data_IF_829694976706
#
_entry.id   IF_829694976706
#
_cell.length_a   1.000
_cell.length_b   1.000
_cell.length_c   1.000
_cell.angle_alpha   90.00
_cell.angle_beta   90.00
_cell.angle_gamma   90.00
#
_symmetry.space_group_name_H-M   'P 1'
#
loop_
_entity.id
_entity.type
_entity.pdbx_description
1 polymer ?
#
# COMPACT_ATOMS: atom_id res chain seq x y z
N UNK A 1 1.29 -3.15 10.53
CA UNK A 1 0.42 -4.13 9.11
C UNK A 1 1.54 -3.94 8.01
N UNK A 2 1.63 -4.96 7.14
CA UNK A 2 2.18 -4.32 6.10
C UNK A 2 0.94 -5.10 5.05
N UNK A 3 0.37 -4.36 3.85
CA UNK A 3 -0.67 -3.99 3.26
C UNK A 3 -0.11 -3.73 1.66
N UNK A 4 -0.27 -5.11 1.13
CA UNK A 4 -0.62 -4.56 -0.79
C UNK A 4 -1.57 -5.17 -1.28
N UNK A 5 -2.57 -4.28 -1.33
CA UNK A 5 -3.46 -4.75 -2.36
C UNK A 5 -4.11 -3.67 -3.20
N UNK A 6 -4.57 -3.92 -4.41
CA UNK A 6 -5.58 -3.20 -5.30
C UNK A 6 -5.72 -3.38 -6.13
N UNK A 7 -4.72 -4.27 -7.04
CA UNK A 7 -5.16 -4.82 -8.66
C UNK A 7 -6.12 -5.42 -8.85
N UNK A 8 -6.95 -5.90 -8.05
CA UNK A 8 -8.34 -6.36 -8.55
C UNK A 8 -9.42 -5.01 -8.59
N UNK A 9 -9.04 -4.33 -7.89
CA UNK A 9 -10.03 -2.76 -7.94
C UNK A 9 -9.69 -2.08 -8.80
N UNK A 10 -8.72 -1.76 -9.69
CA UNK A 10 -8.08 -1.42 -11.04
C UNK A 10 -8.84 -1.87 -11.81
N UNK A 11 -9.36 -2.85 -11.89
CA UNK A 11 -10.30 -3.21 -13.06
C UNK A 11 -11.47 -2.45 -13.84
N UNK A 12 -12.37 -2.12 -12.71
CA UNK A 12 -13.15 -1.40 -12.83
C UNK A 12 -13.37 0.44 -12.58
N UNK A 13 -14.16 0.73 -12.69
CA UNK A 13 -14.30 2.74 -12.40
C UNK A 13 -15.08 2.48 -11.45
N UNK A 14 -15.84 1.80 -10.89
CA UNK A 14 -16.65 1.71 -9.54
C UNK A 14 -15.93 1.46 -8.15
N UNK A 15 -15.02 -0.07 -8.38
CA UNK A 15 -14.09 -0.67 -7.61
C UNK A 15 -13.05 0.79 -6.95
N UNK A 16 -12.46 1.49 -8.67
CA UNK A 16 -11.59 1.97 -7.97
C UNK A 16 -11.56 3.82 -7.73
N UNK A 17 -12.79 4.16 -8.22
CA UNK A 17 -13.46 5.41 -7.61
C UNK A 17 -13.71 5.07 -5.98
N UNK A 18 -14.33 3.81 -5.59
CA UNK A 18 -14.48 3.81 -4.05
C UNK A 18 -12.79 2.88 -3.33
N UNK A 19 -12.59 3.21 -4.21
CA UNK A 19 -10.85 2.57 -3.34
C UNK A 19 -10.33 3.50 -1.77
N UNK A 20 -10.30 4.24 -1.98
CA UNK A 20 -9.57 5.38 -1.01
C UNK A 20 -10.39 5.27 0.21
N UNK A 21 -12.16 5.29 0.05
CA UNK A 21 -12.95 5.44 1.16
C UNK A 21 -12.70 4.05 1.85
N UNK A 22 -13.10 2.66 1.00
CA UNK A 22 -12.66 1.55 1.66
C UNK A 22 -11.45 1.23 2.56
N UNK A 23 -10.64 1.71 1.71
CA UNK A 23 -9.09 1.38 2.40
C UNK A 23 -9.19 2.19 3.79
N UNK A 24 -9.31 3.71 3.89
CA UNK A 24 -9.61 4.27 5.03
C UNK A 24 -10.38 3.44 5.78
N UNK A 25 -11.20 3.17 5.48
CA UNK A 25 -12.27 2.52 6.81
C UNK A 25 -11.76 0.98 7.14
N UNK A 26 -10.82 0.54 6.08
CA UNK A 26 -10.91 -0.93 6.54
C UNK A 26 -9.26 -0.74 7.75
N UNK A 27 -8.43 0.65 7.34
CA UNK A 27 -7.52 0.90 8.20
C UNK A 27 -7.95 1.10 10.08
N UNK A 28 -9.07 2.13 9.71
CA UNK A 28 -9.74 2.33 11.07
C UNK A 28 -10.33 0.97 11.63
N UNK A 29 -10.88 -0.14 11.17
CA UNK A 29 -11.65 -1.30 11.51
C UNK A 29 -10.47 -1.75 11.98
N UNK A 30 -9.60 -2.43 11.52
CA UNK A 30 -8.38 -3.30 11.65
C UNK A 30 -7.87 -2.56 13.38
N UNK A 31 -7.55 -1.38 13.30
CA UNK A 31 -7.35 -0.49 14.45
C UNK A 31 -8.22 -0.64 15.60
N UNK A 32 -8.80 -0.51 15.53
CA UNK A 32 -10.70 -0.89 16.64
C UNK A 32 -10.81 -2.42 16.79
N UNK A 33 -10.70 -3.07 15.99
CA UNK A 33 -10.74 -4.33 16.53
C UNK A 33 -9.60 -4.96 17.08
N UNK A 34 -7.84 -4.34 17.21
CA UNK A 34 -7.12 -4.87 17.58
C UNK A 34 -6.98 -3.81 19.36
N UNK A 35 -7.64 -2.82 19.19
CA UNK A 35 -7.27 -1.96 20.60
C UNK A 35 -6.38 -1.16 20.09
N UNK A 36 -5.48 -0.93 18.83
CA UNK A 36 -4.48 -0.13 18.47
C UNK A 36 -4.43 0.83 17.74
N UNK A 37 -5.42 2.12 18.55
CA UNK A 37 -5.32 3.09 17.29
C UNK A 37 -4.06 3.71 16.83
N UNK A 38 -2.78 3.84 16.68
CA UNK A 38 -1.80 4.31 16.63
C UNK A 38 -1.01 3.08 15.83
N UNK A 39 -1.56 2.14 15.67
CA UNK A 39 -0.81 0.33 14.52
C UNK A 39 -0.39 1.11 13.67
N UNK A 40 0.89 0.84 13.59
CA UNK A 40 1.87 1.62 12.14
C UNK A 40 1.19 0.79 11.38
N UNK A 41 0.66 1.38 10.09
CA UNK A 41 0.60 0.38 8.80
C UNK A 41 1.41 1.09 7.86
N UNK A 42 2.35 -0.12 6.90
CA UNK A 42 3.15 0.25 5.69
C UNK A 42 1.92 -0.37 4.41
N UNK A 43 1.61 0.64 3.94
CA UNK A 43 1.19 -0.16 2.81
C UNK A 43 1.36 0.22 1.08
N UNK A 44 2.04 -0.25 0.03
CA UNK A 44 1.90 -0.15 -1.12
C UNK A 44 1.32 0.40 -2.44
N UNK A 45 1.40 1.57 -3.01
CA UNK A 45 1.11 1.92 -4.07
C UNK A 45 1.64 1.08 -5.03
N UNK A 46 0.48 0.24 -6.13
CA UNK A 46 0.39 -0.68 -7.11
C UNK A 46 1.83 -0.29 -8.12
N UNK A 47 1.89 -1.20 -8.31
CA UNK A 47 3.29 -1.12 -10.03
C UNK A 47 2.03 -0.63 -11.22
N UNK A 48 2.11 -0.55 -12.09
CA UNK A 48 1.49 0.26 -13.14
C UNK A 48 0.86 -0.63 -14.25
N UNK A 49 1.50 -1.98 -14.07
CA UNK A 49 0.73 -3.09 -14.90
C UNK A 49 -0.91 -3.97 -14.38
N UNK A 50 -1.09 -3.05 -13.60
CA UNK A 50 -2.19 -3.58 -12.62
C UNK A 50 -3.42 -3.50 -12.78
N UNK A 51 -4.10 -2.94 -13.78
CA UNK A 51 -5.08 -2.47 -14.20
C UNK A 51 -5.25 -1.23 -15.14
N UNK A 52 -6.92 -0.93 -15.71
CA UNK A 52 -7.46 -0.16 -16.71
C UNK A 52 -7.17 1.23 -16.02
N UNK A 53 -7.93 1.06 -14.73
CA UNK A 53 -7.76 2.31 -13.59
C UNK A 53 -6.59 2.43 -12.74
N UNK A 54 -5.44 1.76 -12.75
CA UNK A 54 -4.35 1.33 -11.72
C UNK A 54 -4.30 3.17 -11.20
N UNK A 55 -3.74 4.12 -12.09
CA UNK A 55 -3.85 5.64 -11.64
C UNK A 55 -4.73 5.99 -10.93
N UNK A 56 -6.04 5.37 -10.54
CA UNK A 56 -7.11 5.82 -9.70
C UNK A 56 -6.59 5.46 -8.23
N UNK A 57 -6.28 3.89 -8.49
CA UNK A 57 -6.16 3.55 -7.09
C UNK A 57 -5.14 4.01 -6.70
N UNK A 58 -3.88 3.98 -7.12
CA UNK A 58 -2.45 4.52 -6.71
C UNK A 58 -2.35 5.87 -6.37
N UNK A 59 -3.42 6.87 -6.53
CA UNK A 59 -3.38 8.43 -6.03
C UNK A 59 -4.42 7.99 -4.93
N UNK A 60 -5.45 7.60 -5.14
CA UNK A 60 -6.02 6.74 -3.58
C UNK A 60 -4.96 6.62 -2.66
N UNK A 61 -4.15 5.03 -2.91
CA UNK A 61 -3.31 4.49 -2.09
C UNK A 61 -2.76 6.15 -1.17
N UNK A 62 -1.69 7.27 -2.46
CA UNK A 62 -1.23 7.75 -1.44
C UNK A 62 -1.82 8.99 -1.05
N UNK A 63 -2.74 9.33 -1.21
CA UNK A 63 -3.90 10.09 -0.45
C UNK A 63 -4.81 9.33 0.91
N UNK A 64 -3.88 8.53 1.28
CA UNK A 64 -4.75 8.03 2.28
C UNK A 64 -3.92 8.84 3.59
N UNK A 65 -4.18 10.05 4.19
CA UNK A 65 -4.14 10.83 5.27
C UNK A 65 -4.38 10.38 6.72
N UNK A 66 -3.78 9.28 7.27
CA UNK A 66 -4.21 8.73 8.47
C UNK A 66 -2.56 8.72 8.85
N UNK A 67 -2.97 8.69 10.79
CA UNK A 67 -1.92 9.07 11.70
C UNK A 67 -1.21 7.37 11.50
N UNK A 68 0.35 7.32 11.90
CA UNK A 68 1.49 5.92 11.36
C UNK A 68 1.36 5.34 10.01
N UNK A 69 0.24 5.52 9.01
CA UNK A 69 0.17 4.74 7.24
C UNK A 69 1.85 5.51 7.05
N UNK A 70 1.94 4.85 6.25
CA UNK A 70 3.27 4.65 5.16
C UNK A 70 2.63 4.76 3.93
N UNK A 71 3.07 5.08 3.07
CA UNK A 71 2.94 4.18 1.52
C UNK A 71 4.41 4.19 0.84
N UNK A 72 4.79 2.98 0.17
CA UNK A 72 5.98 2.72 -0.50
C UNK A 72 5.63 2.69 -1.48
N UNK A 73 6.81 2.99 -2.95
CA UNK A 73 5.73 3.18 -4.03
C UNK A 73 6.33 1.79 -5.22
N UNK A 74 5.60 0.86 -5.75
CA UNK A 74 6.07 -0.07 -5.96
C UNK A 74 6.36 0.20 -7.65
N UNK A 75 6.19 1.67 -7.88
CA UNK A 75 6.64 2.01 -9.30
C UNK A 75 8.20 1.64 -9.81
N UNK A 76 8.02 0.96 -10.87
CA UNK A 76 9.40 0.40 -11.32
C UNK A 76 9.90 -0.56 -11.00
N UNK A 77 9.29 -1.43 -10.33
CA UNK A 77 9.72 -2.71 -9.72
C UNK A 77 9.25 -3.75 -10.65
N UNK A 78 10.17 -5.02 -11.02
CA UNK A 78 10.30 -5.75 -11.88
C UNK A 78 9.39 -6.26 -11.92
N UNK A 79 8.17 -6.57 -13.27
CA UNK A 79 6.96 -7.50 -12.58
C UNK A 79 7.87 -8.91 -13.45
N UNK A 80 7.16 -10.14 -13.41
CA UNK A 80 6.76 -11.24 -13.73
C UNK A 80 6.85 -11.25 -15.77
N UNK A 81 7.97 -11.71 -16.56
CA UNK A 81 7.75 -11.47 -17.85
C UNK A 81 6.75 -12.34 -18.38
N UNK A 82 5.86 -13.00 -17.78
CA UNK A 82 4.55 -14.01 -18.54
C UNK A 82 3.67 -13.40 -17.76
N UNK A 83 3.91 -12.66 -16.81
CA UNK A 83 2.70 -12.01 -15.71
C UNK A 83 3.16 -10.52 -15.22
N UNK A 84 1.86 -9.64 -15.78
CA UNK A 84 2.60 -8.48 -15.96
C UNK A 84 1.64 -7.78 -14.33
N UNK A 85 1.12 -8.69 -13.72
CA UNK A 85 0.33 -8.07 -12.72
C UNK A 85 1.38 -8.26 -11.04
N UNK A 86 2.57 -9.59 -11.37
CA UNK A 86 2.97 -10.33 -10.28
C UNK A 86 4.53 -9.64 -10.43
N UNK A 87 4.83 -8.92 -9.25
CA UNK A 87 6.39 -8.37 -8.87
C UNK A 87 7.17 -9.92 -9.07
N UNK A 88 8.39 -9.73 -9.90
CA UNK A 88 9.26 -10.78 -9.98
C UNK A 88 10.16 -11.26 -8.66
N UNK A 89 10.74 -12.62 -8.35
CA UNK A 89 11.25 -12.37 -6.78
C UNK A 89 12.16 -11.50 -6.57
N UNK A 90 13.11 -10.90 -7.59
CA UNK A 90 14.32 -9.85 -6.86
C UNK A 90 13.14 -8.48 -6.47
N UNK A 91 12.31 -8.12 -7.18
CA UNK A 91 11.36 -7.12 -6.79
C UNK A 91 10.65 -7.40 -5.61
N UNK A 92 10.28 -8.36 -5.10
CA UNK A 92 9.92 -9.03 -3.81
C UNK A 92 10.78 -8.89 -2.57
N UNK A 93 11.76 -8.99 -2.96
CA UNK A 93 13.19 -8.95 -1.58
C UNK A 93 13.57 -7.38 -1.82
N UNK A 94 13.77 -6.27 -3.08
CA UNK A 94 13.31 -5.15 -2.92
C UNK A 94 12.21 -4.62 -1.82
N UNK A 95 10.83 -4.70 -2.08
CA UNK A 95 10.03 -4.62 -1.90
C UNK A 95 9.92 -4.94 -0.30
N UNK A 96 10.51 -5.72 0.17
CA UNK A 96 10.52 -6.39 1.71
C UNK A 96 11.44 -5.74 2.20
N UNK A 97 12.74 -5.05 1.88
CA UNK A 97 13.30 -3.64 1.76
C UNK A 97 13.46 -2.44 2.21
N UNK A 98 12.16 -1.93 1.24
CA UNK A 98 11.30 -1.29 1.38
C UNK A 98 10.38 -0.62 2.67
N UNK A 99 9.96 -2.15 2.80
CA UNK A 99 9.00 -1.79 3.85
C UNK A 99 9.74 -2.33 5.63
N UNK A 100 10.84 -2.53 5.03
CA UNK A 100 11.31 -2.66 6.49
C UNK A 100 12.09 -1.42 6.82
N UNK A 101 12.49 -0.45 5.45
CA UNK A 101 13.31 1.13 5.92
C UNK A 101 11.85 1.68 6.29
N UNK A 102 10.90 1.66 5.54
CA UNK A 102 9.70 2.44 6.07
C UNK A 102 9.20 1.92 7.57
N UNK A 103 9.44 1.13 8.16
CA UNK A 103 8.91 0.65 9.61
C UNK A 103 10.38 1.52 10.10
N UNK A 104 11.62 0.76 10.39
CA UNK A 104 12.58 1.74 11.25
C UNK A 104 12.75 2.82 11.21
N UNK A 105 12.43 4.01 9.71
CA UNK A 105 12.94 5.00 9.70
C UNK A 105 11.42 5.58 10.39
N UNK A 106 10.63 5.18 9.98
CA UNK A 106 8.97 5.76 10.14
C UNK A 106 9.07 5.41 12.12
N UNK A 107 9.63 4.58 12.68
CA UNK A 107 9.71 4.39 14.01
C UNK A 107 10.51 5.69 14.85
N UNK A 108 12.00 5.42 14.19
CA UNK A 108 12.85 6.87 14.97
C UNK A 108 12.11 8.14 14.82
N UNK A 109 10.86 8.80 14.51
CA UNK A 109 10.62 9.70 14.44
C UNK A 109 9.35 9.60 15.64
N UNK A 110 8.87 8.56 16.15
CA UNK A 110 8.32 8.30 17.40
C UNK A 110 9.02 8.45 19.00
N UNK A 111 10.61 8.71 18.60
CA UNK A 111 11.27 8.54 19.98
C UNK A 111 11.34 10.05 20.71
N UNK A 112 10.85 11.00 20.02
CA UNK A 112 11.17 12.32 20.64
C UNK A 112 10.46 13.65 20.46
N UNK A 113 9.37 12.87 20.77
CA UNK A 113 8.46 13.58 21.45
C UNK A 113 7.81 12.99 23.23
#
# INVERSE_FOLDING_TARGET
>A
MLWYQGESDANDTASAGSYGARLRQFFYDIRLSLDSPLLPIVQVALAPTAGRYVDTVRMAQFEIDLPNVVCVDAYGLEVKKNDRIHLSTSAQVQLGGMFADAILFSTLDFCFI
#
